data_IF_001968505218
#
_entry.id   IF_001968505218
#
_cell.length_a   1.000
_cell.length_b   1.000
_cell.length_c   1.000
_cell.angle_alpha   90.00
_cell.angle_beta   90.00
_cell.angle_gamma   90.00
#
_symmetry.space_group_name_H-M   'P 1'
#
loop_
_entity.id
_entity.type
_entity.pdbx_description
1 polymer ?
#
# COMPACT_ATOMS: atom_id res chain seq x y z
N UNK A 1 7.82 17.58 76.79
CA UNK A 1 7.70 15.94 76.51
C UNK A 1 6.76 15.77 75.14
N UNK A 2 6.99 15.14 73.94
CA UNK A 2 8.42 14.82 73.70
C UNK A 2 7.94 15.11 72.22
N UNK A 3 8.97 15.08 71.65
CA UNK A 3 9.11 15.22 70.18
C UNK A 3 9.11 14.35 69.28
N UNK A 4 8.96 14.59 68.04
CA UNK A 4 8.96 13.16 67.09
C UNK A 4 7.69 13.20 66.06
N UNK A 5 7.26 13.60 64.72
CA UNK A 5 8.87 12.81 63.66
C UNK A 5 8.02 13.28 62.30
N UNK A 6 8.83 13.74 61.47
CA UNK A 6 9.04 14.28 60.48
C UNK A 6 9.08 13.00 58.99
N UNK A 7 7.26 12.92 58.47
CA UNK A 7 6.99 11.89 57.45
C UNK A 7 7.24 13.20 56.04
N UNK A 8 8.18 13.17 55.58
CA UNK A 8 7.86 13.27 54.10
C UNK A 8 8.10 12.55 53.42
N UNK A 9 7.12 11.97 52.37
CA UNK A 9 7.27 11.12 51.08
C UNK A 9 6.04 11.75 50.46
N UNK A 10 6.58 12.80 49.32
CA UNK A 10 5.96 13.56 48.13
C UNK A 10 6.07 12.35 47.22
N UNK A 11 5.15 11.44 46.95
CA UNK A 11 5.45 10.48 45.95
C UNK A 11 5.21 10.99 44.31
N UNK A 12 6.54 11.58 44.01
CA UNK A 12 7.02 12.44 42.78
C UNK A 12 6.46 11.10 41.65
N UNK A 13 5.40 11.05 41.53
CA UNK A 13 4.79 10.58 40.20
C UNK A 13 5.58 11.05 38.77
N UNK A 14 6.54 9.85 38.84
CA UNK A 14 7.55 9.60 37.40
C UNK A 14 6.53 9.92 36.20
N UNK A 15 6.43 11.13 36.06
CA UNK A 15 6.05 11.67 34.49
C UNK A 15 7.37 10.62 33.18
N UNK A 16 7.31 8.99 33.54
CA UNK A 16 7.66 8.40 32.32
C UNK A 16 7.13 9.81 30.60
N UNK A 17 7.72 10.06 29.94
CA UNK A 17 7.47 10.51 28.77
C UNK A 17 7.21 9.20 28.17
N UNK A 18 5.69 8.67 27.89
CA UNK A 18 5.59 7.13 27.33
C UNK A 18 5.60 7.59 25.98
N UNK A 19 6.86 7.16 25.27
CA UNK A 19 7.04 6.95 24.23
C UNK A 19 6.06 5.62 23.36
N UNK A 20 4.78 6.38 23.64
CA UNK A 20 4.07 5.59 22.33
C UNK A 20 4.74 5.48 21.39
N UNK A 21 5.25 4.67 21.10
CA UNK A 21 6.23 4.27 19.64
C UNK A 21 4.59 4.30 18.70
N UNK A 22 4.18 5.19 19.04
CA UNK A 22 3.63 5.81 17.15
C UNK A 22 4.73 6.12 16.48
N UNK A 23 5.54 5.12 16.12
CA UNK A 23 6.58 5.90 14.87
C UNK A 23 5.49 6.39 13.92
N UNK A 24 5.76 7.83 13.86
CA UNK A 24 5.14 8.48 13.04
C UNK A 24 5.09 7.75 11.08
N UNK A 25 3.93 6.92 11.21
CA UNK A 25 3.82 6.56 9.53
C UNK A 25 4.53 7.45 8.83
N UNK A 26 5.53 6.84 8.09
CA UNK A 26 6.50 7.47 7.30
C UNK A 26 5.29 7.11 6.04
N UNK A 27 4.12 8.00 5.72
CA UNK A 27 3.44 7.85 4.57
C UNK A 27 3.55 8.39 3.48
N UNK A 28 4.68 7.66 2.45
CA UNK A 28 4.75 8.07 1.38
C UNK A 28 3.45 8.22 0.60
N UNK A 29 3.57 8.86 -0.01
CA UNK A 29 2.67 10.44 -1.45
C UNK A 29 2.30 9.23 -2.00
N UNK A 30 1.44 8.28 -2.00
CA UNK A 30 1.09 6.94 -3.13
C UNK A 30 0.21 7.89 -4.66
N UNK A 31 0.18 8.78 -4.30
CA UNK A 31 0.09 9.27 -5.86
C UNK A 31 1.08 9.55 -6.66
N UNK A 32 2.02 9.98 -5.85
CA UNK A 32 3.34 10.16 -6.07
C UNK A 32 4.33 8.90 -6.34
N UNK A 33 3.84 7.99 -6.27
CA UNK A 33 4.53 6.58 -6.52
C UNK A 33 3.91 6.19 -7.44
N UNK A 34 2.10 6.20 -7.69
CA UNK A 34 1.49 5.72 -8.70
C UNK A 34 1.94 6.28 -9.85
N UNK A 35 2.31 7.83 -10.25
CA UNK A 35 2.63 8.88 -10.88
C UNK A 35 4.00 8.10 -11.91
N UNK A 36 4.77 7.76 -10.71
CA UNK A 36 6.16 7.50 -10.59
C UNK A 36 6.00 6.63 -12.01
N UNK A 37 5.43 5.38 -11.08
CA UNK A 37 5.49 4.35 -12.03
C UNK A 37 4.97 4.66 -13.27
N UNK A 38 3.81 5.32 -13.44
CA UNK A 38 3.26 5.53 -15.13
C UNK A 38 3.89 6.32 -15.29
N UNK A 39 4.93 7.22 -14.88
CA UNK A 39 6.13 7.50 -16.14
C UNK A 39 7.42 7.23 -16.21
N UNK A 40 7.58 5.81 -15.86
CA UNK A 40 9.06 5.33 -15.68
C UNK A 40 8.59 3.70 -15.94
N UNK A 41 7.87 3.15 -15.75
CA UNK A 41 7.28 1.82 -16.57
C UNK A 41 6.89 1.71 -17.80
N UNK A 42 7.50 0.58 -18.57
CA UNK A 42 7.10 1.07 -19.83
C UNK A 42 5.69 -0.12 -20.23
N UNK A 43 4.58 0.69 -20.27
CA UNK A 43 3.32 -0.27 -20.42
C UNK A 43 3.29 -0.46 -21.77
N UNK A 44 2.23 -1.41 -22.35
CA UNK A 44 2.11 -1.67 -23.61
C UNK A 44 0.62 -1.54 -24.28
N UNK A 45 -0.38 -1.32 -23.07
CA UNK A 45 -1.47 -0.16 -23.40
C UNK A 45 -1.31 1.01 -22.72
N UNK A 46 -2.61 1.60 -23.19
CA UNK A 46 -3.20 3.10 -22.36
C UNK A 46 -3.11 2.59 -21.01
N UNK A 47 -2.65 3.31 -20.44
CA UNK A 47 -2.57 3.25 -18.88
C UNK A 47 -4.02 4.68 -18.23
N UNK A 48 -5.05 4.23 -17.63
CA UNK A 48 -5.97 5.31 -17.38
C UNK A 48 -6.06 5.52 -16.39
N UNK A 49 -6.48 6.88 -15.32
CA UNK A 49 -6.61 7.23 -13.87
C UNK A 49 -8.19 6.11 -13.53
N UNK A 50 -8.44 5.80 -12.59
CA UNK A 50 -9.31 4.70 -11.93
C UNK A 50 -9.73 5.68 -10.72
N UNK A 51 -11.33 6.52 -10.01
CA UNK A 51 -11.09 7.41 -9.07
C UNK A 51 -11.08 6.33 -7.92
N UNK A 52 -11.06 6.74 -7.00
CA UNK A 52 -10.28 6.07 -5.55
C UNK A 52 -11.58 4.87 -5.24
N UNK A 53 -12.87 5.68 -5.28
CA UNK A 53 -14.38 4.77 -5.07
C UNK A 53 -14.24 3.87 -5.64
N UNK A 54 -14.30 3.78 -7.12
CA UNK A 54 -14.35 3.07 -8.09
C UNK A 54 -12.90 1.70 -7.75
N UNK A 55 -11.58 2.22 -7.79
CA UNK A 55 -10.83 1.13 -7.25
C UNK A 55 -10.85 0.51 -5.90
N UNK A 56 -11.70 1.22 -4.72
CA UNK A 56 -11.49 0.35 -3.28
C UNK A 56 -12.95 -0.65 -3.93
N UNK A 57 -13.93 -0.67 -4.41
CA UNK A 57 -14.64 -1.57 -5.06
C UNK A 57 -14.75 -2.41 -6.06
N UNK A 58 -13.17 -2.13 -7.53
CA UNK A 58 -12.81 -3.41 -7.84
C UNK A 58 -12.32 -4.29 -7.20
N UNK A 59 -11.14 -3.55 -6.02
CA UNK A 59 -10.42 -4.60 -5.20
C UNK A 59 -10.89 -5.13 -4.35
N UNK A 60 -12.64 -4.85 -3.97
CA UNK A 60 -13.28 -5.76 -2.41
C UNK A 60 -12.59 -5.28 -1.27
N UNK A 61 -12.04 -3.64 -1.47
CA UNK A 61 -11.79 -3.72 0.27
C UNK A 61 -12.48 -2.38 0.98
N UNK A 62 -12.77 -2.71 2.05
CA UNK A 62 -13.19 -1.97 2.94
C UNK A 62 -12.73 -0.62 3.01
N UNK A 63 -13.55 0.20 3.12
CA UNK A 63 -13.45 1.64 3.17
C UNK A 63 -12.63 2.22 4.17
N UNK A 64 -13.30 1.63 5.44
CA UNK A 64 -12.61 1.58 6.69
C UNK A 64 -11.08 1.53 6.73
N UNK A 65 -10.16 0.78 5.85
CA UNK A 65 -9.28 0.56 5.66
C UNK A 65 -8.09 1.18 5.08
N UNK A 66 -8.97 2.08 4.12
CA UNK A 66 -7.61 3.20 3.31
C UNK A 66 -8.07 4.15 3.86
N UNK A 67 -7.25 5.31 3.24
CA UNK A 67 -7.08 6.61 3.44
C UNK A 67 -6.56 7.01 1.87
N UNK A 68 -5.99 6.61 1.26
CA UNK A 68 -5.95 7.39 -0.06
C UNK A 68 -6.02 5.74 -0.99
N UNK A 69 -6.41 5.88 -2.69
CA UNK A 69 -5.78 5.50 -3.68
C UNK A 69 -5.33 6.12 -4.44
N UNK A 70 -4.28 5.69 -5.34
CA UNK A 70 -4.16 6.16 -6.69
C UNK A 70 -4.14 4.85 -7.92
N UNK A 71 -4.50 4.28 -8.63
CA UNK A 71 -5.30 3.30 -9.41
C UNK A 71 -5.47 3.98 -10.67
N UNK A 72 -4.47 3.11 -11.80
CA UNK A 72 -4.53 3.23 -13.29
C UNK A 72 -4.50 1.66 -13.41
N UNK A 73 -5.09 1.64 -14.48
CA UNK A 73 -5.89 0.42 -15.72
C UNK A 73 -5.38 0.49 -16.67
N UNK A 74 -4.70 -0.68 -17.34
CA UNK A 74 -5.18 -0.65 -18.88
C UNK A 74 -6.75 -0.57 -19.41
N UNK A 75 -6.57 -0.80 -20.95
CA UNK A 75 -8.28 -0.85 -21.70
C UNK A 75 -8.93 -1.68 -20.87
N UNK A 76 -7.84 -2.83 -20.88
CA UNK A 76 -8.75 -4.58 -20.60
C UNK A 76 -8.41 -5.49 -21.60
N UNK A 77 -7.53 -5.03 -23.07
CA UNK A 77 -7.05 -5.49 -23.72
C UNK A 77 -5.19 -6.48 -23.03
N UNK A 78 -5.08 -5.54 -21.89
CA UNK A 78 -3.45 -6.15 -21.18
C UNK A 78 -4.16 -6.29 -19.68
N UNK A 79 -3.28 -7.72 -18.73
CA UNK A 79 -3.35 -7.43 -17.67
C UNK A 79 -2.54 -5.87 -17.10
N UNK A 80 -2.39 -5.09 -17.17
CA UNK A 80 -1.20 -3.98 -16.75
C UNK A 80 -2.22 -3.14 -16.00
N UNK A 81 -1.76 -2.91 -14.87
CA UNK A 81 -2.01 -2.22 -13.26
C UNK A 81 -1.07 -1.73 -12.75
N UNK A 82 -1.34 -0.35 -12.30
CA UNK A 82 -0.65 0.50 -11.16
C UNK A 82 -1.27 0.30 -10.37
N UNK A 83 -1.31 0.17 -8.83
CA UNK A 83 -2.19 0.42 -7.68
C UNK A 83 -1.48 0.65 -6.76
N UNK A 84 -1.75 2.43 -5.67
CA UNK A 84 -0.86 2.34 -4.26
C UNK A 84 -1.81 3.12 -3.61
N UNK A 85 -1.95 2.42 -2.53
CA UNK A 85 -2.45 2.07 -1.52
C UNK A 85 -1.93 2.96 0.08
N UNK A 86 -2.87 3.85 0.50
CA UNK A 86 -1.86 4.61 1.93
C UNK A 86 -3.74 3.91 2.73
N UNK A 87 -3.25 2.81 3.85
CA UNK A 87 -4.26 2.04 4.54
C UNK A 87 -4.06 2.86 5.96
N UNK A 88 -4.57 3.19 6.73
CA UNK A 88 -5.14 3.31 7.70
C UNK A 88 -3.96 3.24 8.56
N UNK A 89 -3.40 1.98 9.22
CA UNK A 89 -2.84 1.73 9.31
C UNK A 89 -1.79 0.49 8.82
N UNK A 90 -1.26 -0.10 9.50
CA UNK A 90 0.24 -1.23 9.12
C UNK A 90 -0.82 -2.87 9.06
N UNK A 91 -1.63 -2.58 10.21
CA UNK A 91 -2.75 -4.04 9.96
C UNK A 91 -3.60 -3.77 8.66
N UNK A 92 -3.95 -2.79 8.40
CA UNK A 92 -5.51 -2.19 7.22
C UNK A 92 -4.31 -2.51 6.33
N UNK A 93 -3.25 -1.96 6.36
CA UNK A 93 -2.34 -2.25 4.96
C UNK A 93 -2.28 -3.75 4.50
N UNK A 94 -2.16 -4.27 5.35
CA UNK A 94 -2.26 -6.40 5.19
C UNK A 94 -3.21 -6.93 4.55
N UNK A 95 -4.69 -6.45 5.29
CA UNK A 95 -5.44 -6.37 4.63
C UNK A 95 -5.65 -6.30 2.97
N UNK A 96 -5.41 -4.75 2.84
CA UNK A 96 -5.11 -4.10 1.32
C UNK A 96 -4.68 -4.96 1.03
N UNK A 97 -3.32 -5.58 1.29
CA UNK A 97 -2.36 -6.41 0.35
C UNK A 97 -3.00 -7.92 0.15
N UNK A 98 -4.01 -8.31 0.95
CA UNK A 98 -4.75 -9.50 0.70
C UNK A 98 -5.58 -9.20 -0.37
N UNK A 99 -6.62 -7.85 -0.59
CA UNK A 99 -6.95 -7.47 -1.37
C UNK A 99 -6.33 -7.56 -2.48
N UNK A 100 -5.16 -6.91 -2.83
CA UNK A 100 -4.41 -7.06 -4.07
C UNK A 100 -4.46 -8.12 -4.84
N UNK A 101 -4.08 -9.12 -3.81
CA UNK A 101 -3.44 -10.62 -3.81
C UNK A 101 -4.81 -11.39 -4.53
N UNK A 102 -5.99 -11.03 -3.90
CA UNK A 102 -7.50 -11.51 -4.58
C UNK A 102 -7.74 -10.86 -5.98
N UNK A 103 -7.13 -9.54 -6.43
CA UNK A 103 -7.25 -8.67 -7.68
C UNK A 103 -6.23 -9.51 -8.60
N UNK A 104 -5.53 -9.84 -8.42
CA UNK A 104 -4.27 -10.53 -9.13
C UNK A 104 -4.97 -11.81 -9.51
N UNK A 105 -5.45 -12.31 -8.36
CA UNK A 105 -5.95 -14.44 -9.07
C UNK A 105 -7.00 -13.71 -9.91
N UNK A 106 -7.81 -12.88 -9.57
CA UNK A 106 -9.29 -12.82 -10.03
C UNK A 106 -8.46 -12.26 -11.87
N UNK A 107 -7.79 -11.57 -12.37
CA UNK A 107 -7.01 -10.94 -13.33
C UNK A 107 -6.85 -12.48 -14.28
N UNK A 108 -5.95 -13.35 -13.39
CA UNK A 108 -5.24 -14.53 -13.76
C UNK A 108 -6.37 -15.59 -14.49
N UNK A 109 -7.58 -15.64 -13.73
CA UNK A 109 -8.52 -16.34 -14.16
C UNK A 109 -9.13 -15.93 -15.27
N UNK A 110 -9.18 -14.42 -15.44
CA UNK A 110 -9.90 -13.65 -16.60
C UNK A 110 -9.24 -13.77 -17.74
N UNK A 111 -7.80 -13.81 -17.59
CA UNK A 111 -6.97 -13.68 -19.14
C UNK A 111 -6.63 -15.28 -19.46
N UNK A 112 -6.44 -16.34 -18.50
CA UNK A 112 -5.53 -17.44 -18.53
C UNK A 112 -6.64 -18.24 -19.83
N UNK A 113 -7.72 -18.09 -20.37
CA UNK A 113 -8.44 -18.68 -21.01
C UNK A 113 -8.63 -17.86 -22.79
N UNK A 114 -8.25 -16.36 -22.42
CA UNK A 114 -8.68 -15.45 -23.61
C UNK A 114 -7.49 -14.76 -24.20
N UNK A 115 -6.23 -14.72 -22.93
CA UNK A 115 -5.34 -13.64 -23.40
C UNK A 115 -3.68 -14.31 -22.75
N UNK A 116 -3.87 -15.43 -23.24
CA UNK A 116 -2.58 -16.58 -21.75
C UNK A 116 -1.21 -15.99 -22.56
N UNK A 117 -0.99 -14.86 -23.21
CA UNK A 117 0.42 -14.19 -22.96
C UNK A 117 0.35 -13.21 -21.67
N UNK A 118 -0.39 -12.55 -21.62
CA UNK A 118 -0.75 -11.91 -20.41
C UNK A 118 -0.23 -12.38 -18.81
N UNK A 119 -0.52 -13.64 -18.79
CA UNK A 119 0.03 -14.70 -17.65
C UNK A 119 1.26 -14.35 -17.12
N UNK A 120 2.01 -13.75 -18.21
CA UNK A 120 3.45 -13.27 -17.68
C UNK A 120 3.77 -12.75 -16.56
N UNK A 121 3.14 -11.27 -17.25
CA UNK A 121 3.20 -10.29 -16.24
C UNK A 121 2.21 -10.44 -14.83
N UNK A 122 1.13 -11.59 -14.74
CA UNK A 122 0.62 -11.83 -13.44
C UNK A 122 1.22 -12.88 -12.78
N UNK A 123 2.45 -13.30 -13.55
CA UNK A 123 2.82 -14.71 -12.45
C UNK A 123 3.39 -14.21 -11.41
N UNK A 124 4.52 -13.09 -11.61
CA UNK A 124 5.33 -12.49 -10.53
C UNK A 124 4.74 -11.04 -10.87
N UNK A 125 4.38 -10.29 -10.49
CA UNK A 125 3.54 -8.88 -10.40
C UNK A 125 4.42 -8.17 -9.64
N UNK A 126 5.02 -6.83 -9.20
CA UNK A 126 5.60 -6.32 -8.11
C UNK A 126 4.48 -5.64 -6.86
N UNK A 127 4.75 -6.62 -5.97
CA UNK A 127 3.65 -6.58 -4.76
C UNK A 127 4.63 -6.23 -3.84
N UNK A 128 4.14 -4.49 -3.08
CA UNK A 128 4.79 -4.63 -2.26
C UNK A 128 4.44 -4.11 -0.74
N UNK A 129 4.42 -4.29 0.23
CA UNK A 129 4.09 -3.50 1.46
C UNK A 129 4.89 -2.99 2.56
N UNK A 130 4.78 -2.06 2.76
CA UNK A 130 6.20 -0.98 3.68
C UNK A 130 5.09 -0.05 4.56
N UNK A 131 5.13 -0.52 5.51
CA UNK A 131 4.22 0.39 7.06
C UNK A 131 3.12 0.61 6.37
N UNK A 132 2.08 1.20 6.17
CA UNK A 132 0.43 1.33 6.11
C UNK A 132 0.62 1.95 4.59
N UNK A 133 1.57 1.42 3.86
CA UNK A 133 1.47 1.80 2.24
C UNK A 133 1.76 -0.34 1.39
N UNK A 134 0.47 -0.10 0.34
CA UNK A 134 0.89 -1.44 -0.79
C UNK A 134 0.74 -0.25 -1.73
N UNK A 135 2.12 -1.15 -2.51
CA UNK A 135 1.97 -1.10 -4.25
C UNK A 135 1.89 -2.32 -4.80
N UNK A 136 0.88 -2.01 -6.03
CA UNK A 136 0.84 -3.14 -7.09
C UNK A 136 1.33 -2.72 -8.50
N UNK A 137 2.06 -3.18 -9.08
CA UNK A 137 2.51 -2.99 -10.36
C UNK A 137 2.50 -4.17 -11.16
N UNK A 138 1.81 -4.35 -12.28
CA UNK A 138 1.21 -5.70 -13.15
C UNK A 138 1.67 -4.75 -13.99
N UNK A 139 3.18 -5.49 -14.85
CA UNK A 139 3.79 -5.05 -16.14
C UNK A 139 4.71 -6.17 -16.66
N UNK A 140 5.28 -5.67 -17.95
CA UNK A 140 6.84 -6.70 -18.20
C UNK A 140 7.65 -6.07 -17.65
N UNK A 141 7.75 -4.62 -17.18
CA UNK A 141 9.22 -4.34 -16.96
C UNK A 141 9.03 -4.01 -14.85
N UNK A 142 9.36 -5.45 -14.33
CA UNK A 142 9.48 -5.28 -12.92
C UNK A 142 10.58 -4.94 -12.36
N UNK A 143 11.54 -4.74 -12.76
CA UNK A 143 12.88 -4.33 -12.29
C UNK A 143 12.69 -2.70 -12.17
N UNK A 144 12.60 -2.29 -13.54
CA UNK A 144 11.90 -0.67 -13.45
C UNK A 144 10.98 0.11 -11.89
N UNK A 145 9.79 -1.13 -12.29
CA UNK A 145 8.97 -1.08 -11.00
C UNK A 145 9.42 -0.92 -9.70
N UNK A 146 10.29 -1.88 -9.25
CA UNK A 146 10.92 -2.01 -8.35
C UNK A 146 11.64 -1.07 -7.84
N UNK A 147 12.67 -0.54 -8.76
CA UNK A 147 13.60 0.59 -8.14
C UNK A 147 12.84 1.21 -8.15
N UNK A 148 11.78 1.99 -8.84
CA UNK A 148 10.89 3.12 -8.87
C UNK A 148 10.18 2.86 -7.64
N UNK A 149 9.67 1.98 -7.61
CA UNK A 149 8.67 1.92 -5.58
C UNK A 149 9.64 1.77 -4.51
N UNK A 150 10.87 1.39 -4.64
CA UNK A 150 12.06 1.67 -3.51
C UNK A 150 12.49 3.10 -3.95
N UNK A 151 12.57 3.72 -4.69
CA UNK A 151 12.90 5.10 -4.45
C UNK A 151 12.42 5.93 -3.91
N UNK A 152 10.96 5.41 -3.65
CA UNK A 152 9.54 6.44 -3.03
C UNK A 152 9.86 5.91 -1.60
N UNK A 153 9.96 4.39 -1.34
CA UNK A 153 9.46 3.84 -0.18
C UNK A 153 10.84 3.65 0.85
N UNK A 154 12.04 3.83 0.19
CA UNK A 154 13.76 3.74 1.10
C UNK A 154 13.49 4.37 2.20
#
# INVERSE_FOLDING_TARGET
MKKGILCAAAVLLLLLPGCSGGGAAQTADVRKIADGLIKTVKFQDQMSEINQDTAIQIYGIDSGDVVKAAVYESTGATAEEVAAFEAKDDQAAGRVKEKAEERITTQRAGFQDYQPAEMAKLQDPVLVQKGNCVVLCVSNDNETAKKTIDGFLS
#
